data_IF_428622310569
#
_entry.id   IF_428622310569
#
_cell.length_a   1.000
_cell.length_b   1.000
_cell.length_c   1.000
_cell.angle_alpha   90.00
_cell.angle_beta   90.00
_cell.angle_gamma   90.00
#
_symmetry.space_group_name_H-M   'P 1'
#
loop_
_entity.id
_entity.type
_entity.pdbx_description
1 polymer ?
#
# COMPACT_ATOMS: atom_id res chain seq x y z
N UNK A 1 40.15 67.15 38.87
CA UNK A 1 40.05 66.56 39.49
C UNK A 1 38.95 65.60 38.44
N UNK A 2 38.65 64.50 38.69
CA UNK A 2 38.00 63.11 38.05
C UNK A 2 36.90 63.56 37.89
N UNK A 3 36.05 63.45 36.56
CA UNK A 3 35.18 63.23 36.21
C UNK A 3 35.10 61.53 35.48
N UNK A 4 33.38 60.88 36.45
CA UNK A 4 33.24 59.68 35.82
C UNK A 4 32.20 59.82 34.63
N UNK A 5 32.44 59.28 33.37
CA UNK A 5 31.52 59.15 32.36
C UNK A 5 30.13 57.88 32.77
N UNK A 6 29.25 57.74 32.21
CA UNK A 6 28.35 56.73 32.36
C UNK A 6 28.37 55.93 32.15
N UNK A 7 27.91 54.49 32.92
CA UNK A 7 27.89 53.15 32.57
C UNK A 7 25.71 53.05 32.38
N UNK A 8 25.79 53.21 30.67
CA UNK A 8 24.39 52.83 30.07
C UNK A 8 24.76 51.39 30.05
N UNK A 9 24.68 50.45 31.10
CA UNK A 9 25.03 49.03 30.73
C UNK A 9 23.64 48.45 29.58
N UNK A 10 24.00 48.54 28.21
CA UNK A 10 23.03 48.41 27.13
C UNK A 10 23.18 46.51 27.48
N UNK A 11 22.13 46.09 28.09
CA UNK A 11 21.65 44.40 28.04
C UNK A 11 20.89 44.26 26.90
N UNK A 12 21.02 44.54 25.78
CA UNK A 12 20.50 43.65 24.52
C UNK A 12 20.52 42.27 24.81
N UNK A 13 19.79 41.45 25.41
CA UNK A 13 19.30 40.19 25.60
C UNK A 13 19.20 39.45 24.13
N UNK A 14 19.77 39.32 23.47
CA UNK A 14 19.62 38.75 22.16
C UNK A 14 18.55 37.69 22.27
N UNK A 15 17.63 37.51 22.36
CA UNK A 15 16.39 36.77 22.51
C UNK A 15 16.04 36.27 20.88
N UNK A 16 17.17 35.87 20.46
CA UNK A 16 16.55 35.46 18.45
C UNK A 16 17.92 34.35 18.24
N UNK A 17 17.10 33.54 19.01
CA UNK A 17 18.13 31.98 18.75
C UNK A 17 17.22 30.54 18.90
N UNK A 18 15.77 30.90 19.16
CA UNK A 18 15.46 29.36 19.70
C UNK A 18 13.67 28.98 19.15
N UNK A 19 13.75 29.83 17.67
CA UNK A 19 13.16 29.39 16.60
C UNK A 19 13.11 28.45 15.49
N UNK A 20 14.03 27.94 15.96
CA UNK A 20 14.43 27.31 14.68
C UNK A 20 12.90 26.47 13.74
N UNK A 21 12.65 26.94 12.75
CA UNK A 21 11.64 26.05 11.82
C UNK A 21 11.63 24.70 12.43
N UNK A 22 10.38 24.51 13.43
CA UNK A 22 10.60 22.93 13.00
C UNK A 22 9.67 22.67 11.75
N UNK A 23 10.61 21.94 10.60
CA UNK A 23 9.83 21.64 9.53
C UNK A 23 9.21 20.02 9.79
N UNK A 24 8.51 20.44 10.46
CA UNK A 24 7.27 18.98 10.44
C UNK A 24 6.88 18.93 8.79
N UNK A 25 7.91 18.29 8.00
CA UNK A 25 7.62 17.88 6.37
C UNK A 25 6.15 17.17 6.86
N UNK A 26 5.26 17.78 6.96
CA UNK A 26 3.82 16.44 6.67
C UNK A 26 4.32 15.61 6.08
N UNK A 27 4.27 14.16 6.45
CA UNK A 27 4.32 13.06 4.98
C UNK A 27 2.69 13.61 4.71
N UNK A 28 2.59 13.92 3.20
CA UNK A 28 1.12 13.59 3.26
C UNK A 28 1.02 12.34 2.77
N UNK A 29 -0.21 11.44 3.00
CA UNK A 29 -0.60 10.54 2.01
C UNK A 29 -1.22 10.92 0.98
N UNK A 30 -0.84 10.51 -0.38
CA UNK A 30 -1.58 10.85 -1.78
C UNK A 30 -2.69 9.82 -1.41
N UNK A 31 -3.05 8.94 -0.36
CA UNK A 31 -4.37 7.89 -0.31
C UNK A 31 -4.87 8.36 0.69
N UNK A 32 -6.61 8.68 0.39
CA UNK A 32 -7.66 8.69 1.23
C UNK A 32 -7.77 7.58 2.29
N UNK A 33 -7.68 6.39 2.00
CA UNK A 33 -7.36 5.17 2.96
C UNK A 33 -6.20 4.30 2.73
N UNK A 34 -5.08 4.68 3.01
CA UNK A 34 -3.78 4.37 3.01
C UNK A 34 -3.15 2.89 3.89
N UNK A 35 -4.02 2.76 5.16
CA UNK A 35 -4.29 1.58 6.03
C UNK A 35 -5.52 0.21 5.77
N UNK A 36 -6.02 0.59 4.96
CA UNK A 36 -7.24 -0.21 4.41
C UNK A 36 -7.83 -0.69 5.66
N UNK A 37 -8.46 0.53 6.31
CA UNK A 37 -9.70 0.48 7.30
C UNK A 37 -10.89 0.83 6.84
N UNK A 38 -11.88 -0.39 7.36
CA UNK A 38 -12.82 -0.63 7.24
C UNK A 38 -13.68 -1.82 7.66
N UNK A 39 -15.58 -1.83 7.76
CA UNK A 39 -15.73 -2.94 8.57
C UNK A 39 -15.43 -4.63 7.96
N UNK A 40 -14.81 -5.44 8.50
CA UNK A 40 -14.22 -6.79 7.60
C UNK A 40 -15.66 -6.94 7.06
N UNK A 41 -15.46 -7.94 6.30
CA UNK A 41 -16.40 -8.70 5.44
C UNK A 41 -15.57 -9.00 4.30
N UNK A 42 -16.57 -9.79 3.61
CA UNK A 42 -15.80 -10.82 2.18
C UNK A 42 -16.24 -9.92 1.12
N UNK A 43 -15.70 -10.49 0.09
CA UNK A 43 -16.14 -9.89 -1.12
C UNK A 43 -16.44 -8.25 -1.82
N UNK A 44 -15.77 -7.50 -1.12
CA UNK A 44 -15.31 -6.03 -1.22
C UNK A 44 -14.44 -5.63 -1.09
N UNK A 45 -12.96 -4.82 -1.36
CA UNK A 45 -12.60 -3.96 -1.55
C UNK A 45 -12.46 -3.40 -0.19
N UNK A 46 -11.73 -2.52 0.86
CA UNK A 46 -11.69 -1.40 1.85
C UNK A 46 -12.44 -0.04 1.17
N UNK A 47 -13.13 0.67 2.13
CA UNK A 47 -13.57 1.90 1.44
C UNK A 47 -12.50 2.78 0.43
N UNK A 48 -12.64 3.65 -0.62
CA UNK A 48 -11.55 4.32 -1.40
C UNK A 48 -10.88 3.68 -2.29
N UNK A 49 -10.99 2.04 -2.37
CA UNK A 49 -10.21 1.00 -3.02
C UNK A 49 -11.55 0.21 -3.77
N UNK A 50 -10.97 0.58 -5.14
CA UNK A 50 -12.15 -0.16 -6.00
C UNK A 50 -11.59 -1.88 -6.56
N UNK A 51 -12.93 -2.61 -6.70
CA UNK A 51 -12.59 -3.63 -7.24
C UNK A 51 -12.05 -3.80 -8.72
N UNK A 52 -10.84 -3.98 -9.12
CA UNK A 52 -9.77 -3.82 -10.57
C UNK A 52 -9.92 -5.27 -10.62
N UNK A 53 -10.26 -6.25 -10.53
CA UNK A 53 -9.60 -8.20 -10.69
C UNK A 53 -10.52 -8.01 -12.31
N UNK A 54 -10.78 -9.25 -12.16
CA UNK A 54 -11.66 -9.95 -13.63
C UNK A 54 -13.24 -10.27 -13.89
N UNK A 55 -14.20 -9.90 -14.50
CA UNK A 55 -15.10 -9.91 -14.44
C UNK A 55 -15.74 -11.53 -14.36
N UNK A 56 -16.46 -11.44 -13.04
CA UNK A 56 -17.08 -13.03 -12.86
C UNK A 56 -16.05 -13.58 -11.92
N UNK A 57 -14.71 -12.82 -11.38
CA UNK A 57 -13.74 -13.43 -10.30
C UNK A 57 -14.35 -12.76 -8.98
N UNK A 58 -13.73 -12.91 -8.01
CA UNK A 58 -14.12 -12.82 -6.30
C UNK A 58 -13.76 -11.44 -5.88
N UNK A 59 -14.05 -10.02 -5.72
CA UNK A 59 -12.80 -9.01 -5.35
C UNK A 59 -11.72 -9.36 -3.63
N UNK A 60 -10.82 -8.47 -3.56
CA UNK A 60 -10.38 -8.36 -2.49
C UNK A 60 -11.53 -8.67 -1.04
N UNK A 61 -11.01 -8.84 -0.38
CA UNK A 61 -11.55 -8.69 1.06
C UNK A 61 -11.01 -7.45 1.86
N UNK A 62 -11.87 -6.92 2.73
CA UNK A 62 -11.49 -6.77 4.31
C UNK A 62 -11.23 -7.85 5.10
N UNK A 63 -10.49 -8.03 5.88
CA UNK A 63 -10.13 -8.99 6.91
C UNK A 63 -9.86 -7.71 8.50
N UNK A 64 -10.19 -8.46 9.68
CA UNK A 64 -10.38 -10.17 9.75
C UNK A 64 -11.62 -10.37 9.53
N UNK A 65 -11.69 -11.79 8.99
CA UNK A 65 -13.15 -11.86 9.05
C UNK A 65 -13.08 -13.88 8.96
N UNK A 66 -14.14 -14.45 9.39
CA UNK A 66 -14.36 -15.81 9.71
C UNK A 66 -14.49 -16.70 8.42
N UNK A 67 -15.28 -16.01 7.56
CA UNK A 67 -15.25 -16.91 6.14
C UNK A 67 -14.06 -18.01 5.41
N UNK A 68 -12.79 -17.17 5.65
CA UNK A 68 -11.32 -17.94 4.99
C UNK A 68 -10.64 -18.79 5.95
N UNK A 69 -11.00 -18.96 6.92
CA UNK A 69 -10.28 -19.39 7.99
C UNK A 69 -8.76 -18.67 8.14
N UNK A 70 -8.63 -17.49 8.02
CA UNK A 70 -7.60 -16.25 7.34
C UNK A 70 -7.58 -15.61 9.23
N UNK A 71 -6.25 -16.09 9.80
CA UNK A 71 -6.25 -15.87 11.49
C UNK A 71 -4.72 -14.75 11.63
N UNK A 72 -4.52 -13.58 10.22
CA UNK A 72 -3.85 -12.61 10.33
C UNK A 72 -4.51 -11.30 11.71
N UNK A 73 -3.51 -10.81 12.35
CA UNK A 73 -4.09 -9.71 12.91
C UNK A 73 -3.50 -8.73 12.05
N UNK A 74 -4.28 -7.52 11.78
CA UNK A 74 -3.95 -6.22 11.38
C UNK A 74 -2.29 -5.44 11.82
N UNK A 75 -1.18 -5.60 10.72
CA UNK A 75 -0.05 -4.70 11.09
C UNK A 75 -0.75 -3.46 12.06
N UNK A 76 -1.55 -2.89 11.42
CA UNK A 76 -1.80 -1.34 12.13
C UNK A 76 -3.54 -1.98 12.21
N UNK A 77 -4.12 -0.34 12.83
CA UNK A 77 -5.19 -0.20 12.91
C UNK A 77 -6.09 -1.46 13.43
N UNK A 78 -7.78 -1.80 12.86
CA UNK A 78 -8.44 -2.83 12.91
C UNK A 78 -8.59 -3.40 11.64
N UNK A 79 -8.14 -3.75 10.44
CA UNK A 79 -8.37 -3.97 9.48
C UNK A 79 -7.08 -4.09 8.07
N UNK A 80 -7.12 -5.25 7.32
CA UNK A 80 -6.72 -4.81 6.30
C UNK A 80 -7.21 -5.73 5.02
N UNK A 81 -6.51 -5.40 3.62
CA UNK A 81 -6.88 -5.93 2.57
C UNK A 81 -6.29 -6.99 2.06
N UNK A 82 -6.76 -8.50 2.15
CA UNK A 82 -6.54 -9.81 1.26
C UNK A 82 -6.97 -9.91 0.21
N UNK A 83 -5.92 -10.02 -0.48
CA UNK A 83 -5.78 -10.28 -2.12
C UNK A 83 -5.11 -11.53 -2.26
N UNK A 84 -5.59 -12.25 -3.82
CA UNK A 84 -5.28 -13.34 -3.92
C UNK A 84 -5.28 -14.05 -5.79
N UNK A 85 -4.35 -15.07 -5.83
CA UNK A 85 -4.01 -15.24 -7.19
C UNK A 85 -4.99 -16.54 -7.56
N UNK A 86 -5.33 -17.13 -8.05
CA UNK A 86 -6.10 -18.37 -8.63
C UNK A 86 -5.52 -19.40 -10.01
N UNK A 87 -5.44 -20.72 -9.67
CA UNK A 87 -5.42 -21.51 -10.55
C UNK A 87 -5.90 -21.53 -12.20
N UNK A 88 -6.79 -21.06 -12.25
CA UNK A 88 -7.39 -20.77 -13.59
C UNK A 88 -7.18 -18.82 -14.13
N UNK A 89 -5.57 -18.67 -14.32
CA UNK A 89 -4.80 -17.61 -14.63
C UNK A 89 -5.79 -16.55 -14.27
N UNK A 90 -6.55 -16.19 -12.98
CA UNK A 90 -6.98 -14.86 -12.91
C UNK A 90 -6.44 -14.44 -11.11
N UNK A 91 -6.48 -13.16 -11.09
CA UNK A 91 -5.99 -12.59 -9.80
C UNK A 91 -6.63 -11.11 -9.20
N UNK A 92 -6.68 -11.18 -8.16
CA UNK A 92 -6.90 -10.03 -7.83
C UNK A 92 -6.04 -8.40 -8.07
N UNK A 93 -7.21 -7.46 -8.28
CA UNK A 93 -6.69 -6.16 -8.52
C UNK A 93 -7.36 -5.31 -7.39
N UNK A 94 -6.70 -4.10 -6.80
CA UNK A 94 -7.67 -3.08 -6.30
C UNK A 94 -6.65 -1.74 -6.72
N UNK A 95 -7.65 -0.75 -6.92
CA UNK A 95 -7.61 0.57 -7.62
C UNK A 95 -7.64 1.62 -6.29
N UNK A 96 -6.96 2.76 -6.08
CA UNK A 96 -7.85 4.01 -5.64
C UNK A 96 -7.26 5.07 -6.30
N UNK A 97 -8.11 5.93 -6.15
CA UNK A 97 -7.95 7.48 -6.53
C UNK A 97 -6.94 8.46 -5.83
N UNK A 98 -5.39 8.83 -6.19
CA UNK A 98 -4.83 9.73 -5.11
C UNK A 98 -5.41 11.26 -5.03
N UNK A 99 -5.59 12.03 -4.04
CA UNK A 99 -5.42 13.26 -3.99
C UNK A 99 -4.60 14.35 -4.39
N UNK A 100 -3.58 13.53 -5.30
CA UNK A 100 -2.81 14.54 -6.33
C UNK A 100 -2.43 13.29 -7.11
N UNK A 101 -2.06 13.61 -8.59
CA UNK A 101 -1.05 12.78 -9.36
C UNK A 101 -0.01 12.78 -9.03
N UNK A 102 0.61 11.20 -8.99
CA UNK A 102 2.10 11.12 -8.95
C UNK A 102 2.78 11.90 -10.42
N UNK A 103 3.64 12.53 -10.37
CA UNK A 103 3.97 13.62 -11.75
C UNK A 103 5.15 13.04 -12.34
N UNK A 104 4.93 12.84 -13.52
CA UNK A 104 6.48 12.35 -14.79
C UNK A 104 7.63 12.59 -13.88
N UNK A 105 8.57 12.12 -14.07
CA UNK A 105 9.88 12.36 -13.86
C UNK A 105 9.77 12.23 -11.87
N UNK A 106 9.29 12.19 -11.18
CA UNK A 106 8.91 12.92 -9.96
C UNK A 106 8.94 11.74 -9.04
N UNK A 107 10.69 11.29 -7.85
CA UNK A 107 10.52 10.22 -6.94
C UNK A 107 9.46 10.48 -5.83
N UNK A 108 8.94 9.71 -5.63
CA UNK A 108 7.85 9.29 -4.67
C UNK A 108 8.51 8.34 -3.80
N UNK A 109 8.09 8.07 -2.51
CA UNK A 109 8.40 7.22 -1.46
C UNK A 109 7.17 6.27 -1.40
N UNK A 110 6.72 5.26 -1.09
CA UNK A 110 5.52 4.15 -1.43
C UNK A 110 6.09 3.02 -0.44
N UNK A 111 5.47 3.03 0.89
CA UNK A 111 5.91 1.47 1.74
C UNK A 111 4.38 1.14 2.38
N UNK A 112 4.76 -0.25 2.19
CA UNK A 112 3.60 -1.30 2.60
C UNK A 112 3.71 -2.68 3.35
N UNK A 113 3.43 -2.63 4.08
CA UNK A 113 3.37 -4.08 5.00
C UNK A 113 2.72 -5.17 4.47
N UNK A 114 3.43 -6.20 3.78
CA UNK A 114 2.90 -7.40 3.37
C UNK A 114 3.19 -8.62 4.41
N UNK A 115 2.47 -9.70 4.16
CA UNK A 115 2.45 -10.71 4.46
C UNK A 115 2.07 -12.09 3.86
N UNK A 116 2.16 -13.39 3.77
CA UNK A 116 1.70 -14.33 3.35
C UNK A 116 0.58 -14.98 4.23
N UNK A 117 -0.24 -15.57 3.94
CA UNK A 117 -1.06 -16.25 4.73
C UNK A 117 -0.92 -17.78 5.21
N UNK A 118 -0.90 -17.89 6.38
CA UNK A 118 -1.38 -19.31 6.83
C UNK A 118 -1.95 -20.57 6.40
N UNK A 119 -3.27 -19.58 6.25
CA UNK A 119 -4.13 -20.49 5.89
C UNK A 119 -5.54 -19.46 5.23
N UNK A 120 -5.53 -19.57 3.71
CA UNK A 120 -6.78 -19.13 3.73
C UNK A 120 -7.79 -20.12 2.68
N UNK A 121 -8.51 -20.68 3.37
CA UNK A 121 -9.31 -21.83 2.17
C UNK A 121 -10.71 -21.27 1.61
N UNK A 122 -10.58 -21.19 0.12
CA UNK A 122 -11.46 -20.96 -0.73
C UNK A 122 -11.45 -21.95 -1.68
N UNK A 123 -12.82 -21.86 -2.82
CA UNK A 123 -12.81 -22.51 -3.71
C UNK A 123 -11.93 -22.62 -5.19
N UNK A 124 -11.57 -23.84 -5.49
CA UNK A 124 -9.95 -24.00 -6.39
C UNK A 124 -11.15 -23.55 -7.48
N UNK A 125 -10.71 -22.82 -8.59
CA UNK A 125 -11.49 -22.80 -10.24
C UNK A 125 -11.32 -23.68 -11.07
N UNK A 126 -10.50 -24.86 -11.26
CA UNK A 126 -9.96 -25.41 -11.48
C UNK A 126 -10.39 -26.89 -11.17
N UNK A 127 -10.89 -26.62 -9.77
CA UNK A 127 -11.51 -28.22 -9.87
C UNK A 127 -12.55 -28.33 -8.65
N UNK A 128 -13.44 -26.98 -8.34
CA UNK A 128 -14.36 -26.52 -7.75
C UNK A 128 -14.90 -27.56 -6.35
N UNK A 129 -13.30 -27.32 -5.81
CA UNK A 129 -12.91 -28.33 -4.60
C UNK A 129 -11.91 -26.77 -3.30
N UNK A 130 -12.56 -26.67 -2.16
CA UNK A 130 -11.96 -26.21 -1.34
C UNK A 130 -10.44 -26.29 -1.51
N UNK A 131 -9.46 -25.33 -1.68
CA UNK A 131 -8.13 -25.42 -2.00
C UNK A 131 -7.34 -24.16 -0.83
N UNK A 132 -6.19 -24.36 -0.38
CA UNK A 132 -5.63 -23.69 0.40
C UNK A 132 -5.14 -22.51 -0.70
N UNK A 133 -4.85 -21.11 -0.09
CA UNK A 133 -4.51 -19.81 -1.04
C UNK A 133 -3.29 -19.63 -0.29
N UNK A 134 -2.03 -20.27 -0.18
CA UNK A 134 -1.13 -19.92 0.64
C UNK A 134 0.11 -20.04 -0.42
N UNK A 135 0.45 -19.86 -1.42
CA UNK A 135 1.69 -20.05 -2.35
C UNK A 135 2.22 -18.75 -2.01
N UNK A 136 3.67 -17.96 -2.19
CA UNK A 136 4.08 -16.97 -2.74
C UNK A 136 3.42 -16.31 -3.72
N UNK A 137 2.96 -15.27 -3.81
CA UNK A 137 2.78 -14.21 -4.78
C UNK A 137 3.41 -12.81 -4.94
N UNK A 138 3.21 -11.96 -5.91
CA UNK A 138 4.10 -10.88 -5.53
C UNK A 138 2.95 -9.72 -5.67
N UNK A 139 3.29 -8.84 -5.33
CA UNK A 139 2.79 -7.32 -5.19
C UNK A 139 3.43 -6.47 -6.25
N UNK A 140 2.26 -6.19 -7.61
CA UNK A 140 3.00 -5.04 -8.56
C UNK A 140 2.19 -4.00 -7.96
N UNK A 141 2.65 -2.71 -8.30
CA UNK A 141 2.30 -1.44 -8.02
C UNK A 141 2.35 -0.80 -9.40
N UNK A 142 1.15 -0.05 -10.03
CA UNK A 142 0.58 0.67 -11.45
C UNK A 142 0.39 1.89 -10.76
N UNK A 143 1.04 3.08 -11.83
CA UNK A 143 0.47 4.28 -12.24
C UNK A 143 -0.67 4.17 -13.27
N UNK A 144 -1.85 4.42 -13.37
CA UNK A 144 -2.82 4.81 -13.61
C UNK A 144 -3.47 5.75 -13.64
N UNK A 145 -3.94 6.27 -15.29
CA UNK A 145 -4.24 7.47 -15.44
C UNK A 145 -6.23 7.56 -15.19
N UNK A 146 -7.01 6.62 -15.50
CA UNK A 146 -8.35 6.03 -14.95
C UNK A 146 -7.77 4.85 -13.83
N UNK A 147 -9.48 5.11 -13.35
CA UNK A 147 -9.57 4.07 -12.38
C UNK A 147 -9.37 2.49 -12.82
N UNK A 148 -8.93 1.27 -12.41
CA UNK A 148 -8.37 0.45 -12.96
C UNK A 148 -7.46 0.19 -13.99
N UNK A 149 -6.61 1.21 -14.92
CA UNK A 149 -5.86 0.94 -16.11
C UNK A 149 -4.72 0.53 -15.50
N UNK A 150 -4.03 -0.12 -16.17
CA UNK A 150 -2.24 -0.65 -15.61
C UNK A 150 -1.39 0.00 -16.99
N UNK A 151 -1.54 1.27 -16.25
CA UNK A 151 -0.53 2.21 -17.15
C UNK A 151 0.66 2.03 -17.75
N UNK A 152 1.40 1.96 -16.31
CA UNK A 152 2.78 2.02 -16.08
C UNK A 152 3.07 1.06 -14.87
N UNK A 153 3.78 -0.10 -14.99
CA UNK A 153 4.53 -0.98 -13.72
C UNK A 153 5.62 0.05 -12.96
N UNK A 154 5.11 0.85 -11.73
CA UNK A 154 6.35 1.58 -10.75
C UNK A 154 6.68 0.40 -9.83
N UNK A 155 6.16 -0.47 -9.64
CA UNK A 155 7.04 -1.31 -8.84
C UNK A 155 6.77 -2.56 -8.63
N UNK A 156 8.06 -3.95 -8.00
CA UNK A 156 7.41 -5.34 -8.15
C UNK A 156 8.08 -6.04 -6.70
N UNK A 157 7.68 -6.26 -5.84
CA UNK A 157 8.03 -7.52 -4.52
C UNK A 157 9.06 -8.43 -5.35
N UNK A 158 9.52 -9.26 -4.87
CA UNK A 158 10.32 -10.38 -4.76
C UNK A 158 8.74 -11.56 -4.19
N UNK A 159 8.27 -12.26 -4.74
CA UNK A 159 7.35 -13.35 -3.64
C UNK A 159 7.05 -13.53 -2.71
N UNK A 160 5.88 -12.75 -1.68
CA UNK A 160 6.21 -12.76 -0.73
C UNK A 160 5.82 -13.84 0.36
N UNK A 161 7.02 -14.53 0.61
CA UNK A 161 7.14 -16.04 0.95
C UNK A 161 7.14 -16.25 2.64
N UNK A 162 6.83 -14.89 3.75
CA UNK A 162 6.97 -14.87 5.06
C UNK A 162 5.33 -14.38 5.65
N UNK A 163 5.07 -15.35 6.61
CA UNK A 163 3.84 -15.07 7.47
C UNK A 163 3.78 -13.77 8.46
N UNK A 164 5.17 -13.45 8.68
CA UNK A 164 4.93 -12.28 10.15
C UNK A 164 5.18 -11.27 8.76
N UNK A 165 4.32 -9.52 9.13
CA UNK A 165 3.85 -8.61 8.41
C UNK A 165 5.81 -7.78 8.40
N UNK A 166 6.03 -7.98 7.37
CA UNK A 166 7.36 -7.26 7.18
C UNK A 166 7.38 -6.05 5.89
N UNK A 167 7.80 -5.04 6.29
CA UNK A 167 7.95 -3.39 5.67
C UNK A 167 8.63 -3.65 3.69
N UNK A 168 8.15 -3.11 3.54
CA UNK A 168 8.07 -3.15 1.64
C UNK A 168 8.60 -1.51 1.25
N UNK A 169 9.47 -1.19 0.73
CA UNK A 169 9.72 -0.18 0.78
C UNK A 169 10.54 0.24 -1.24
N UNK A 170 9.90 1.37 -1.75
CA UNK A 170 9.75 1.35 -3.31
C UNK A 170 10.37 3.16 -3.44
N UNK A 171 10.63 3.03 -4.26
CA UNK A 171 10.87 4.76 -4.86
C UNK A 171 10.10 4.70 -6.09
N UNK A 172 8.82 4.99 -6.38
CA UNK A 172 8.10 4.89 -7.44
C UNK A 172 8.71 6.23 -8.23
N UNK A 173 8.77 5.89 -9.35
CA UNK A 173 9.15 6.80 -10.41
C UNK A 173 8.21 6.95 -11.81
N UNK A 174 7.66 7.85 -12.23
CA UNK A 174 6.73 6.86 -13.34
C UNK A 174 7.58 8.43 -14.66
N UNK A 175 7.62 7.00 -15.61
CA UNK A 175 8.58 7.46 -16.63
C UNK A 175 8.13 7.55 -17.97
N UNK A 176 6.77 7.29 -17.76
CA UNK A 176 5.81 7.07 -18.81
C UNK A 176 4.73 8.29 -19.21
N UNK A 177 4.62 8.94 -17.73
CA UNK A 177 3.16 9.46 -17.80
C UNK A 177 3.10 9.98 -16.08
N UNK A 178 1.90 11.14 -16.09
CA UNK A 178 1.67 11.43 -14.98
C UNK A 178 0.28 10.70 -14.79
N UNK A 179 -0.01 10.34 -13.36
CA UNK A 179 -1.19 9.19 -13.10
C UNK A 179 -1.93 9.68 -11.68
N UNK A 180 -3.11 9.52 -11.43
CA UNK A 180 -4.33 10.34 -10.62
C UNK A 180 -4.68 8.68 -9.75
N UNK A 181 -4.28 7.87 -10.39
CA UNK A 181 -4.43 6.24 -9.62
C UNK A 181 -3.26 5.25 -9.72
N UNK A 182 -3.45 4.49 -8.30
CA UNK A 182 -2.55 3.46 -8.47
C UNK A 182 -3.84 2.36 -8.27
N UNK A 183 -2.70 1.43 -8.80
CA UNK A 183 -3.37 0.08 -8.61
C UNK A 183 -2.45 -1.01 -7.62
N UNK A 184 -3.48 -1.77 -7.05
CA UNK A 184 -2.43 -2.76 -6.62
C UNK A 184 -2.66 -3.96 -7.38
N UNK A 185 -1.88 -4.96 -7.12
CA UNK A 185 -2.03 -6.41 -8.02
C UNK A 185 -1.23 -7.16 -7.23
N UNK A 186 -2.20 -8.56 -7.15
CA UNK A 186 -1.72 -9.80 -6.78
C UNK A 186 -1.41 -10.46 -7.64
N UNK A 187 -0.26 -10.78 -8.01
CA UNK A 187 0.21 -11.76 -9.44
C UNK A 187 1.35 -13.07 -8.94
N UNK A 188 1.20 -13.79 -9.94
CA UNK A 188 2.09 -15.12 -9.80
C UNK A 188 3.45 -14.72 -9.71
N UNK A 189 3.84 -15.62 -9.09
CA UNK A 189 5.96 -15.55 -9.49
C UNK A 189 6.01 -15.90 -10.96
N UNK A 190 6.79 -15.20 -11.35
CA UNK A 190 7.34 -15.51 -12.74
C UNK A 190 8.43 -16.49 -13.45
N UNK A 191 8.34 -17.50 -11.95
CA UNK A 191 9.51 -18.65 -11.87
C UNK A 191 8.46 -19.91 -12.05
N UNK A 192 7.02 -19.72 -11.91
CA UNK A 192 5.89 -20.57 -11.59
C UNK A 192 5.63 -20.78 -12.88
N UNK A 193 5.15 -21.83 -13.54
CA UNK A 193 4.39 -22.28 -15.66
C UNK A 193 3.44 -22.27 -15.81
N UNK A 194 2.78 -22.59 -14.36
CA UNK A 194 1.50 -22.36 -14.36
C UNK A 194 0.57 -21.53 -13.39
N UNK A 195 -0.72 -21.30 -13.15
CA UNK A 195 -1.58 -20.62 -12.29
C UNK A 195 -1.36 -21.46 -11.06
N UNK A 196 -1.76 -20.81 -10.40
CA UNK A 196 -1.78 -21.49 -8.95
C UNK A 196 -2.52 -20.70 -7.55
N UNK A 197 -3.29 -20.58 -6.68
CA UNK A 197 -3.90 -20.57 -5.82
C UNK A 197 -3.08 -19.85 -4.57
N UNK A 198 -2.65 -18.63 -4.44
CA UNK A 198 -1.69 -18.04 -3.49
C UNK A 198 -2.04 -16.32 -3.31
#
# INVERSE_FOLDING_TARGET
>A
MIAPRPRLTLLFILMAALFGPSAWAQQRSYLLNPGFEDTPGHSRPPEKWADCGFPGESPPDVQPNDVFQLRAVPYSGRSFMSMVTRDNNTWERAGAALTAPLQQGTCYRFSIHLARADLFLSYSRATGIEANYDEPVRLRIWGARTMCALDELLGVTPPVDHRAWQRYEFMLRPEQGSYDHIVLEAFYDDVTAEPYNG
#
